data_IF_576740869517
#
_entry.id   IF_576740869517
#
_cell.length_a   1.000
_cell.length_b   1.000
_cell.length_c   1.000
_cell.angle_alpha   90.00
_cell.angle_beta   90.00
_cell.angle_gamma   90.00
#
_symmetry.space_group_name_H-M   'P 1'
#
loop_
_entity.id
_entity.type
_entity.pdbx_description
1 polymer ?
#
# COMPACT_ATOMS: atom_id res chain seq x y z
N UNK A 1 13.84 -16.79 1.68
CA UNK A 1 13.48 -15.65 2.71
C UNK A 1 14.88 -14.79 2.81
N UNK A 2 14.84 -14.20 1.09
CA UNK A 2 16.37 -14.06 0.83
C UNK A 2 17.28 -12.29 0.95
N UNK A 3 15.32 -11.86 1.04
CA UNK A 3 16.14 -10.18 1.35
C UNK A 3 15.93 -9.92 3.03
N UNK A 4 15.28 -10.97 3.72
CA UNK A 4 15.48 -10.85 4.77
C UNK A 4 14.99 -9.35 5.44
N UNK A 5 13.71 -9.05 4.56
CA UNK A 5 12.69 -8.23 5.08
C UNK A 5 11.63 -8.68 6.75
N UNK A 6 11.36 -7.88 7.18
CA UNK A 6 9.86 -8.25 7.48
C UNK A 6 8.68 -8.32 6.57
N UNK A 7 7.48 -9.08 6.50
CA UNK A 7 6.59 -9.37 5.67
C UNK A 7 5.54 -10.21 6.39
N UNK A 8 4.44 -9.30 6.34
CA UNK A 8 3.53 -10.49 6.19
C UNK A 8 2.96 -11.07 4.47
N UNK A 9 3.25 -11.72 4.04
CA UNK A 9 3.21 -12.69 3.16
C UNK A 9 1.62 -12.98 3.15
N UNK A 10 0.64 -12.47 2.07
CA UNK A 10 -0.74 -12.45 1.81
C UNK A 10 -0.94 -13.20 0.91
N UNK A 11 -1.26 -14.94 1.30
CA UNK A 11 -1.47 -15.51 0.38
C UNK A 11 -3.38 -14.96 -0.47
N UNK A 12 -3.17 -14.76 -1.89
CA UNK A 12 -4.61 -14.18 -2.54
C UNK A 12 -5.10 -15.42 -2.71
N UNK A 13 -6.35 -15.76 -2.57
CA UNK A 13 -7.55 -16.62 -2.92
C UNK A 13 -8.68 -16.27 -3.92
N UNK A 14 -9.22 -16.37 -4.87
CA UNK A 14 -9.54 -16.02 -6.03
C UNK A 14 -10.19 -17.03 -7.06
N UNK A 15 -11.30 -16.73 -7.73
CA UNK A 15 -11.13 -17.50 -8.55
C UNK A 15 -10.43 -17.46 -9.48
N UNK A 16 -9.70 -18.77 -10.43
CA UNK A 16 -8.95 -18.64 -11.22
C UNK A 16 -9.39 -19.20 -12.57
N UNK A 17 -9.28 -19.33 -14.02
CA UNK A 17 -9.45 -19.86 -15.22
C UNK A 17 -9.06 -20.90 -15.32
N UNK A 18 -8.29 -21.12 -14.50
CA UNK A 18 -7.15 -22.43 -14.88
C UNK A 18 -7.54 -24.17 -13.90
N UNK A 19 -6.67 -24.89 -13.71
CA UNK A 19 -7.24 -25.99 -12.80
C UNK A 19 -6.43 -26.03 -11.72
N UNK A 20 -6.35 -24.67 -11.49
CA UNK A 20 -6.36 -24.33 -9.26
C UNK A 20 -7.46 -23.67 -9.15
N UNK A 21 -8.74 -24.72 -8.50
CA UNK A 21 -9.62 -24.35 -7.78
C UNK A 21 -9.47 -23.72 -6.40
N UNK A 22 -10.67 -23.27 -5.39
CA UNK A 22 -10.70 -22.52 -4.34
C UNK A 22 -10.32 -23.49 -3.43
N UNK A 23 -10.47 -25.02 -3.56
CA UNK A 23 -10.54 -25.90 -2.70
C UNK A 23 -9.05 -25.92 -2.78
N UNK A 24 -8.40 -26.54 -3.79
CA UNK A 24 -6.49 -26.70 -4.11
C UNK A 24 -6.15 -25.36 -3.42
N UNK A 25 -6.72 -24.45 -3.46
CA UNK A 25 -6.11 -22.90 -2.76
C UNK A 25 -5.76 -22.84 -0.85
N UNK A 26 -7.31 -23.45 -1.25
CA UNK A 26 -7.32 -23.78 0.71
C UNK A 26 -6.21 -25.09 1.16
N UNK A 27 -6.37 -25.61 0.08
CA UNK A 27 -5.12 -27.44 0.55
C UNK A 27 -4.14 -26.12 0.60
N UNK A 28 -3.46 -25.78 -0.67
CA UNK A 28 -2.39 -25.58 -1.05
C UNK A 28 -1.90 -24.14 0.60
N UNK A 29 -2.91 -22.92 0.86
CA UNK A 29 -2.19 -22.87 1.70
C UNK A 29 -2.36 -23.10 3.21
N UNK A 30 -3.21 -24.10 3.84
CA UNK A 30 -3.27 -25.54 4.93
C UNK A 30 -1.33 -26.20 4.73
N UNK A 31 -0.98 -26.23 3.43
CA UNK A 31 0.25 -26.52 3.20
C UNK A 31 1.61 -25.80 3.45
N UNK A 32 1.29 -24.30 3.14
CA UNK A 32 2.48 -23.36 4.02
C UNK A 32 1.69 -23.41 4.98
N UNK A 33 1.05 -22.79 5.21
CA UNK A 33 0.61 -23.25 7.17
C UNK A 33 1.69 -24.17 7.90
N UNK A 34 2.21 -25.09 6.93
CA UNK A 34 3.21 -26.00 8.04
C UNK A 34 4.65 -25.98 8.11
N UNK A 35 4.85 -24.75 6.79
CA UNK A 35 5.98 -24.48 6.48
C UNK A 35 6.95 -23.97 7.20
N UNK A 36 7.87 -24.19 8.15
CA UNK A 36 8.53 -23.41 8.75
C UNK A 36 9.20 -22.66 8.54
N UNK A 37 9.65 -22.44 7.14
CA UNK A 37 10.15 -21.36 6.28
C UNK A 37 9.57 -20.34 6.33
N UNK A 38 8.13 -20.15 7.03
CA UNK A 38 6.76 -19.07 6.44
C UNK A 38 6.27 -18.87 7.78
N UNK A 39 6.90 -20.33 8.72
CA UNK A 39 5.77 -19.85 10.24
C UNK A 39 7.06 -19.59 11.05
N UNK A 40 8.07 -18.96 10.73
CA UNK A 40 9.24 -18.54 11.60
C UNK A 40 8.49 -16.96 12.56
N UNK A 41 8.54 -17.22 13.43
CA UNK A 41 7.48 -16.12 14.07
C UNK A 41 8.10 -15.09 13.93
N UNK A 42 8.92 -14.46 13.44
CA UNK A 42 9.72 -13.04 13.70
C UNK A 42 9.40 -12.11 12.39
N UNK A 43 9.85 -13.14 11.12
CA UNK A 43 10.75 -12.09 9.86
C UNK A 43 9.14 -12.27 9.18
N UNK A 44 8.95 -13.48 8.51
CA UNK A 44 7.64 -13.50 7.29
C UNK A 44 6.85 -14.63 8.27
N UNK A 45 5.46 -13.66 8.47
CA UNK A 45 4.45 -14.28 8.61
C UNK A 45 3.12 -14.86 7.08
N UNK A 46 2.38 -15.62 7.65
CA UNK A 46 1.24 -15.83 6.36
C UNK A 46 0.64 -15.23 6.78
N UNK A 47 -0.31 -14.48 5.97
CA UNK A 47 -1.55 -13.73 5.79
C UNK A 47 -2.77 -13.82 4.79
N UNK A 48 -3.63 -13.13 4.60
CA UNK A 48 -4.91 -14.07 3.91
C UNK A 48 -5.00 -12.67 2.76
N UNK A 49 -4.97 -12.72 1.45
CA UNK A 49 -5.47 -11.57 1.00
C UNK A 49 -6.93 -12.36 0.16
N UNK A 50 -7.65 -11.60 -0.23
CA UNK A 50 -9.10 -11.92 -0.34
C UNK A 50 -9.87 -10.70 -1.34
N UNK A 51 -10.52 -10.69 -1.98
CA UNK A 51 -11.22 -9.21 -3.19
C UNK A 51 -12.63 -9.61 -3.33
N UNK A 52 -13.25 -10.54 -3.17
CA UNK A 52 -14.34 -10.84 -3.85
C UNK A 52 -15.76 -11.69 -2.27
N UNK A 53 -15.49 -10.64 -1.61
CA UNK A 53 -16.62 -10.72 -0.29
C UNK A 53 -18.02 -10.57 -0.88
N UNK A 54 -18.35 -11.60 -0.54
CA UNK A 54 -20.23 -11.46 -0.74
C UNK A 54 -21.13 -12.39 0.03
N UNK A 55 -22.22 -11.74 0.41
CA UNK A 55 -22.82 -12.19 1.19
C UNK A 55 -23.33 -13.54 1.14
N UNK A 56 -23.91 -14.50 2.02
CA UNK A 56 -24.68 -15.96 1.66
C UNK A 56 -23.70 -17.05 0.35
N UNK A 57 -22.11 -16.31 0.37
CA UNK A 57 -21.01 -17.08 -0.58
C UNK A 57 -20.41 -18.46 0.07
N UNK A 58 -20.42 -19.58 -0.58
CA UNK A 58 -19.49 -20.24 0.39
C UNK A 58 -17.70 -20.13 0.40
N UNK A 59 -17.68 -19.83 -0.88
CA UNK A 59 -15.74 -19.27 -0.89
C UNK A 59 -15.47 -17.58 0.24
N UNK A 60 -16.34 -17.09 0.20
CA UNK A 60 -16.85 -15.72 1.73
C UNK A 60 -16.48 -16.46 2.93
N UNK A 61 -17.50 -17.52 3.19
CA UNK A 61 -17.74 -18.29 4.21
C UNK A 61 -16.51 -18.90 4.85
N UNK A 62 -15.70 -19.77 3.85
CA UNK A 62 -14.39 -20.32 4.33
C UNK A 62 -13.38 -19.57 4.47
N UNK A 63 -13.20 -18.29 3.44
CA UNK A 63 -12.18 -17.42 3.93
C UNK A 63 -12.55 -16.46 5.34
N UNK A 64 -14.06 -16.44 5.53
CA UNK A 64 -14.34 -15.81 7.22
C UNK A 64 -13.86 -17.11 8.19
N UNK A 65 -14.28 -18.35 8.08
CA UNK A 65 -13.44 -19.50 8.83
C UNK A 65 -12.28 -19.60 8.95
N UNK A 66 -11.69 -19.34 7.93
CA UNK A 66 -9.80 -19.73 8.22
C UNK A 66 -9.46 -18.44 8.66
N UNK A 67 -10.13 -17.22 8.49
CA UNK A 67 -9.21 -15.86 9.65
C UNK A 67 -9.69 -16.38 10.51
N UNK A 68 -10.61 -16.53 11.26
CA UNK A 68 -11.49 -16.64 12.36
C UNK A 68 -11.03 -17.84 13.06
N UNK A 69 -10.54 -18.82 12.80
CA UNK A 69 -9.73 -20.25 12.88
C UNK A 69 -8.60 -20.60 13.40
N UNK A 70 -7.92 -19.57 12.54
CA UNK A 70 -6.15 -19.92 12.90
C UNK A 70 -5.87 -18.41 12.76
N UNK A 71 -4.52 -18.64 13.59
CA UNK A 71 -3.58 -17.38 13.51
C UNK A 71 -2.70 -16.69 11.75
N UNK A 72 -3.94 -16.49 11.59
CA UNK A 72 -2.97 -15.56 10.28
C UNK A 72 -2.25 -14.30 10.89
N UNK A 73 -1.68 -13.88 10.11
CA UNK A 73 -0.82 -12.44 10.57
C UNK A 73 -1.52 -11.36 9.73
N UNK A 74 -2.30 -11.13 8.45
CA UNK A 74 -3.19 -9.99 8.58
C UNK A 74 -4.37 -10.65 7.49
N UNK A 75 -5.36 -9.86 7.17
CA UNK A 75 -6.46 -10.16 6.20
C UNK A 75 -6.08 -8.63 5.50
N UNK A 76 -5.79 -9.20 4.01
CA UNK A 76 -5.97 -7.60 3.07
C UNK A 76 -6.83 -7.64 1.76
N UNK A 77 -7.04 -6.86 1.38
CA UNK A 77 -8.12 -6.82 0.92
C UNK A 77 -7.91 -5.18 -0.11
N UNK A 78 -8.72 -4.84 -1.63
CA UNK A 78 -8.78 -3.67 -2.33
C UNK A 78 -9.45 -3.20 -2.15
N UNK A 79 -10.15 -2.21 -1.53
CA UNK A 79 -11.63 -1.23 -1.06
C UNK A 79 -11.34 0.03 -2.19
N UNK A 80 -12.14 -0.33 -3.18
CA UNK A 80 -12.39 1.40 -3.86
C UNK A 80 -13.53 2.58 -3.17
N UNK A 81 -14.72 1.18 -3.64
CA UNK A 81 -15.85 1.98 -3.96
C UNK A 81 -16.14 2.43 -4.74
N UNK A 82 -17.47 3.69 -4.57
CA UNK A 82 -17.83 5.02 -5.73
C UNK A 82 -17.90 4.33 -7.07
N UNK A 83 -17.12 4.77 -8.03
CA UNK A 83 -17.82 4.46 -9.44
C UNK A 83 -16.73 3.37 -9.76
N UNK A 84 -16.17 2.69 -9.08
CA UNK A 84 -15.01 1.55 -9.38
C UNK A 84 -15.86 0.37 -8.83
N UNK A 85 -16.87 0.41 -7.80
CA UNK A 85 -17.56 -0.71 -7.54
C UNK A 85 -16.73 -2.19 -6.31
N UNK A 86 -15.33 -1.75 -6.67
CA UNK A 86 -14.82 -2.83 -5.49
C UNK A 86 -15.42 -2.60 -4.37
N UNK A 87 -16.55 -2.99 -3.38
CA UNK A 87 -17.03 -3.09 -2.11
C UNK A 87 -16.33 -3.90 -0.81
N UNK A 88 -15.08 -4.10 -0.98
CA UNK A 88 -15.00 -4.77 -0.03
C UNK A 88 -14.40 -3.86 1.38
N UNK A 89 -15.51 -3.20 1.78
CA UNK A 89 -15.71 -2.04 2.42
C UNK A 89 -15.73 -2.67 4.18
N UNK A 90 -14.98 -1.52 5.14
CA UNK A 90 -15.10 -1.82 6.71
C UNK A 90 -16.68 -2.32 6.80
N UNK A 91 -17.24 -1.83 6.22
CA UNK A 91 -19.16 -2.05 6.89
C UNK A 91 -19.63 -3.61 6.17
N UNK A 92 -19.14 -3.89 5.13
CA UNK A 92 -19.31 -5.10 4.26
C UNK A 92 -18.95 -6.10 5.63
N UNK A 93 -17.44 -5.78 6.31
CA UNK A 93 -16.24 -7.04 6.48
C UNK A 93 -17.18 -6.78 8.33
N UNK A 94 -18.11 -5.67 8.82
CA UNK A 94 -18.66 -5.90 9.86
C UNK A 94 -19.90 -6.70 9.71
N UNK A 95 -20.30 -6.52 8.51
CA UNK A 95 -22.09 -7.41 7.97
C UNK A 95 -21.29 -9.20 8.54
N UNK A 96 -20.25 -9.47 7.97
CA UNK A 96 -19.46 -10.71 7.95
C UNK A 96 -18.93 -11.21 9.26
N UNK A 97 -18.88 -10.37 10.34
CA UNK A 97 -18.43 -10.69 11.47
C UNK A 97 -16.98 -10.50 11.08
N UNK A 98 -16.05 -9.74 10.37
CA UNK A 98 -15.00 -9.88 10.55
C UNK A 98 -14.06 -8.97 11.87
N UNK A 99 -14.89 -7.64 11.58
CA UNK A 99 -14.32 -6.48 12.48
C UNK A 99 -13.74 -6.46 13.50
N UNK A 100 -14.33 -7.61 14.46
CA UNK A 100 -14.54 -7.57 15.43
C UNK A 100 -13.41 -8.38 16.33
N UNK A 101 -12.44 -8.79 15.19
CA UNK A 101 -11.06 -10.31 15.70
C UNK A 101 -9.70 -9.58 15.68
N UNK A 102 -9.44 -10.73 16.07
CA UNK A 102 -8.04 -10.55 16.96
C UNK A 102 -6.67 -10.15 15.63
N UNK A 103 -7.50 -10.45 14.58
CA UNK A 103 -6.18 -10.62 13.07
C UNK A 103 -6.43 -8.72 12.26
N UNK A 104 -5.37 -8.24 12.52
CA UNK A 104 -5.51 -6.78 11.32
C UNK A 104 -5.89 -7.36 9.95
N UNK A 105 -6.33 -6.22 10.03
CA UNK A 105 -7.18 -6.20 8.55
C UNK A 105 -6.62 -4.60 8.11
N UNK A 106 -6.16 -5.09 6.64
CA UNK A 106 -5.76 -3.77 5.93
C UNK A 106 -6.63 -3.62 4.55
N UNK A 107 -7.03 -2.18 4.32
CA UNK A 107 -7.70 -1.87 3.29
C UNK A 107 -7.03 -0.93 2.54
N UNK A 108 -6.59 -1.49 1.55
CA UNK A 108 -6.06 -1.03 0.66
C UNK A 108 -6.88 -0.07 -0.66
N UNK A 109 -6.29 1.39 -0.63
CA UNK A 109 -6.79 2.37 -1.26
C UNK A 109 -8.14 3.30 -0.15
N UNK A 110 -8.94 2.24 0.03
CA UNK A 110 -10.05 2.74 0.48
C UNK A 110 -11.10 4.37 -0.06
N UNK A 111 -10.17 4.46 -1.34
CA UNK A 111 -10.49 5.79 -1.71
C UNK A 111 -12.30 6.83 -1.95
N UNK A 112 -12.96 5.93 -1.74
CA UNK A 112 -14.42 6.20 -1.25
C UNK A 112 -14.76 5.65 0.04
N UNK A 113 -13.99 5.49 1.17
CA UNK A 113 -14.73 5.32 1.98
C UNK A 113 -15.69 6.26 2.49
N UNK A 114 -16.89 6.17 3.34
CA UNK A 114 -17.77 7.03 3.92
C UNK A 114 -17.47 7.19 5.33
N UNK A 115 -18.44 8.13 5.92
CA UNK A 115 -18.04 8.27 7.26
C UNK A 115 -18.24 6.99 8.00
N UNK A 116 -19.72 6.41 8.04
CA UNK A 116 -19.75 4.63 8.52
C UNK A 116 -18.53 4.22 8.11
N UNK A 117 -17.91 4.04 7.12
CA UNK A 117 -16.50 3.51 7.22
C UNK A 117 -15.85 3.58 8.31
N UNK A 118 -15.44 5.29 8.15
CA UNK A 118 -14.27 5.75 8.74
C UNK A 118 -14.98 5.49 10.75
N UNK A 119 -16.20 5.69 11.02
CA UNK A 119 -16.50 4.84 12.50
C UNK A 119 -16.33 3.74 13.14
N UNK A 120 -16.78 2.37 11.63
CA UNK A 120 -16.11 1.35 12.28
C UNK A 120 -14.54 1.01 12.21
N UNK A 121 -13.75 2.03 11.34
CA UNK A 121 -12.19 1.69 11.35
C UNK A 121 -11.81 2.10 12.98
N UNK A 122 -12.46 3.25 13.03
CA UNK A 122 -11.81 3.78 14.47
C UNK A 122 -12.77 2.88 15.71
N UNK A 123 -13.61 2.17 15.75
CA UNK A 123 -14.01 1.37 16.65
C UNK A 123 -13.99 -0.24 16.69
N UNK A 124 -13.30 -0.25 15.70
CA UNK A 124 -12.32 -1.79 15.76
C UNK A 124 -11.01 -1.79 15.84
N UNK A 125 -10.45 -0.61 15.50
CA UNK A 125 -8.61 -0.11 15.38
C UNK A 125 -8.27 -1.21 14.31
N UNK A 126 -8.41 -0.58 12.84
CA UNK A 126 -8.48 -1.14 12.20
C UNK A 126 -8.02 0.03 11.36
N UNK A 127 -7.50 -0.30 10.12
CA UNK A 127 -6.35 0.57 9.13
C UNK A 127 -6.67 0.34 7.71
N UNK A 128 -6.59 1.61 7.45
CA UNK A 128 -6.30 1.58 5.90
C UNK A 128 -4.95 2.28 5.10
N UNK A 129 -4.54 1.46 3.94
CA UNK A 129 -3.10 1.33 3.05
C UNK A 129 -3.70 2.51 1.80
N UNK A 130 -2.91 3.91 1.84
CA UNK A 130 -3.22 4.10 1.11
C UNK A 130 -2.18 4.88 0.38
N UNK A 131 -2.39 4.29 -1.16
CA UNK A 131 -1.47 4.20 -2.10
C UNK A 131 -1.59 5.64 -3.01
N UNK A 132 -1.30 6.68 -2.84
CA UNK A 132 -1.55 7.93 -3.78
C UNK A 132 -0.87 7.89 -4.58
N UNK A 133 0.34 7.82 -5.27
CA UNK A 133 0.56 7.87 -6.52
C UNK A 133 0.25 6.97 -7.82
N UNK A 134 -0.43 5.36 -7.21
CA UNK A 134 -0.86 4.93 -7.65
C UNK A 134 -2.29 5.43 -7.85
N UNK A 135 -3.31 6.00 -6.92
CA UNK A 135 -4.51 6.50 -6.71
C UNK A 135 -4.70 7.37 -7.58
N UNK A 136 -3.59 8.15 -7.59
CA UNK A 136 -3.48 9.20 -9.02
C UNK A 136 -3.37 9.17 -10.19
N UNK A 137 -2.69 7.81 -10.34
CA UNK A 137 -2.20 7.39 -11.66
C UNK A 137 -3.17 6.84 -12.23
N UNK A 138 -3.84 6.16 -11.53
CA UNK A 138 -5.18 4.81 -12.50
C UNK A 138 -6.88 6.25 -12.17
N UNK A 139 -6.90 7.11 -11.26
CA UNK A 139 -7.77 7.75 -11.37
C UNK A 139 -8.76 7.36 -10.08
N UNK A 140 -8.16 6.42 -8.99
CA UNK A 140 -8.71 5.86 -7.91
C UNK A 140 -9.37 7.43 -7.07
N UNK A 141 -8.49 8.32 -6.92
CA UNK A 141 -8.77 9.09 -6.19
C UNK A 141 -8.60 9.03 -4.77
N UNK A 142 -8.53 9.75 -3.55
CA UNK A 142 -8.33 9.90 -2.32
C UNK A 142 -9.42 10.78 -1.68
N UNK A 143 -10.65 11.10 -2.01
CA UNK A 143 -11.21 12.73 -2.01
C UNK A 143 -11.58 12.19 -0.22
N UNK A 144 -12.15 11.00 0.52
CA UNK A 144 -12.17 11.41 1.78
C UNK A 144 -11.23 10.72 2.77
N UNK A 145 -9.64 10.28 2.27
CA UNK A 145 -8.75 9.54 2.91
C UNK A 145 -7.83 10.33 4.21
N UNK A 146 -7.76 11.99 3.53
CA UNK A 146 -7.08 12.75 4.37
C UNK A 146 -7.80 13.35 6.01
N UNK A 147 -9.08 12.86 5.59
CA UNK A 147 -9.91 13.32 6.93
C UNK A 147 -10.04 11.78 7.84
N UNK A 148 -9.73 11.14 7.20
CA UNK A 148 -9.50 9.53 8.02
C UNK A 148 -7.87 9.14 8.37
N UNK A 149 -7.15 9.83 8.51
CA UNK A 149 -5.43 9.79 8.61
C UNK A 149 -4.93 9.28 10.44
N UNK A 150 -6.35 9.71 11.49
CA UNK A 150 -6.12 8.29 12.35
C UNK A 150 -6.35 7.04 12.28
N UNK A 151 -6.88 6.62 11.13
CA UNK A 151 -6.75 5.33 10.55
C UNK A 151 -6.01 4.72 9.20
N UNK A 152 -5.28 5.11 9.29
CA UNK A 152 -4.13 5.49 7.96
C UNK A 152 -2.60 5.27 7.91
N UNK A 153 -2.66 4.32 7.18
CA UNK A 153 -0.82 4.18 6.97
C UNK A 153 -0.86 4.11 5.52
N UNK A 154 0.60 4.67 4.82
CA UNK A 154 0.90 4.36 3.30
C UNK A 154 1.32 3.55 2.84
N UNK A 155 1.82 3.28 1.34
CA UNK A 155 1.86 2.29 1.12
C UNK A 155 2.58 2.74 -0.56
N UNK A 156 3.09 1.74 -1.36
CA UNK A 156 3.48 2.44 -2.87
C UNK A 156 2.46 1.72 -3.63
N UNK A 157 2.05 0.54 -3.29
CA UNK A 157 1.07 -0.33 -4.29
C UNK A 157 2.57 -1.03 -5.39
N UNK A 158 1.79 -1.60 -6.34
CA UNK A 158 2.48 -2.14 -7.27
C UNK A 158 4.17 -1.85 -8.25
N UNK A 159 5.04 -1.98 -8.29
CA UNK A 159 6.51 -1.60 -8.44
C UNK A 159 6.44 -2.27 -9.71
N UNK A 160 5.27 -2.06 -10.95
CA UNK A 160 5.64 -2.48 -12.36
C UNK A 160 5.80 -0.79 -12.61
N UNK A 161 4.96 -0.13 -12.54
CA UNK A 161 4.81 1.16 -12.61
C UNK A 161 5.46 2.43 -12.07
N UNK A 162 5.42 1.90 -10.56
CA UNK A 162 5.82 3.53 -9.74
C UNK A 162 7.88 2.50 -8.88
N UNK A 163 8.15 3.54 -8.65
CA UNK A 163 8.96 3.39 -7.67
C UNK A 163 8.87 2.96 -6.24
N UNK A 164 9.61 2.03 -5.68
CA UNK A 164 9.29 1.62 -4.15
C UNK A 164 9.61 2.56 -3.32
N UNK A 165 9.58 3.89 -3.18
CA UNK A 165 9.87 4.68 -2.48
C UNK A 165 8.78 5.65 -1.70
N UNK A 166 8.96 4.98 0.14
CA UNK A 166 7.79 5.31 0.77
C UNK A 166 8.38 6.78 1.30
N UNK A 167 9.46 7.47 1.35
CA UNK A 167 9.69 8.95 1.40
C UNK A 167 8.79 9.91 0.39
N UNK A 168 8.68 9.27 -1.08
CA UNK A 168 8.28 9.83 -1.81
C UNK A 168 7.09 10.25 -1.86
N UNK A 169 6.46 8.73 -1.64
CA UNK A 169 4.34 8.60 -1.57
C UNK A 169 4.26 9.32 0.00
N UNK A 170 4.85 9.60 0.73
CA UNK A 170 4.73 10.47 2.10
C UNK A 170 4.63 11.91 2.11
N UNK A 171 5.84 12.08 1.12
CA UNK A 171 6.20 14.06 0.51
C UNK A 171 4.77 14.29 -0.43
N UNK A 172 5.01 13.49 -1.05
CA UNK A 172 3.49 13.61 -2.22
C UNK A 172 1.75 13.33 -1.81
N UNK A 173 1.73 12.92 -0.76
CA UNK A 173 0.47 12.82 0.44
C UNK A 173 0.35 14.20 0.95
N UNK A 174 1.66 14.54 1.64
CA UNK A 174 1.78 16.01 2.63
C UNK A 174 1.27 16.77 1.09
N UNK A 175 1.71 16.96 0.30
CA UNK A 175 1.76 17.76 -0.55
C UNK A 175 0.21 18.09 -1.58
N UNK A 176 -0.26 16.58 -1.81
CA UNK A 176 -1.58 16.98 -2.35
C UNK A 176 -2.79 17.11 -0.83
N UNK A 177 -2.34 16.34 -0.02
CA UNK A 177 -3.56 17.04 1.09
C UNK A 177 -2.97 18.25 1.29
N UNK A 178 -2.12 19.17 1.56
CA UNK A 178 -2.29 20.14 1.91
C UNK A 178 -2.88 20.76 0.77
N UNK A 179 -2.37 20.72 -0.37
CA UNK A 179 -3.01 21.74 -2.15
C UNK A 179 -4.31 21.78 -1.51
N UNK A 180 -5.04 20.25 -1.54
CA UNK A 180 -6.11 20.36 -1.26
C UNK A 180 -7.00 21.22 -0.14
N UNK A 181 -6.65 21.20 0.93
CA UNK A 181 -7.07 22.18 2.03
C UNK A 181 -7.06 23.53 2.23
N UNK A 182 -5.53 24.25 1.24
CA UNK A 182 -5.43 24.86 0.86
C UNK A 182 -6.56 25.68 -0.19
N UNK A 183 -7.28 24.90 -1.33
CA UNK A 183 -7.78 25.75 -1.76
C UNK A 183 -8.89 25.90 -1.24
N UNK A 184 -9.57 25.67 -0.09
CA UNK A 184 -10.42 25.42 0.27
C UNK A 184 -10.34 26.97 0.93
N UNK A 185 -9.64 27.64 1.15
CA UNK A 185 -9.11 29.10 1.63
C UNK A 185 -9.59 29.85 0.54
N UNK A 186 -8.19 29.39 -0.75
CA UNK A 186 -7.72 30.49 -1.41
C UNK A 186 -8.57 30.71 -2.73
N UNK A 187 -10.06 29.61 -2.83
CA UNK A 187 -11.04 29.65 -3.58
C UNK A 187 -12.01 30.57 -3.20
N UNK A 188 -11.73 31.61 -2.05
CA UNK A 188 -12.72 32.73 -1.23
C UNK A 188 -11.85 33.73 -0.83
N UNK A 189 -10.62 34.01 -2.55
CA UNK A 189 -9.84 34.77 -1.78
C UNK A 189 -9.01 35.30 -0.48
N UNK A 190 -8.96 33.87 0.24
CA UNK A 190 -8.28 34.03 1.77
C UNK A 190 -6.95 33.52 1.64
N UNK A 191 -6.22 33.82 2.68
CA UNK A 191 -4.82 33.59 2.83
C UNK A 191 -4.65 32.36 3.90
N UNK A 192 -4.44 31.31 4.19
CA UNK A 192 -4.54 30.49 4.71
C UNK A 192 -2.76 31.13 6.47
N UNK A 193 -3.35 30.96 7.36
CA UNK A 193 -2.10 31.55 8.30
C UNK A 193 -1.53 30.31 8.95
N UNK A 194 -1.87 28.74 8.56
CA UNK A 194 -1.11 28.00 8.95
C UNK A 194 -1.13 26.97 7.77
N UNK A 195 -0.12 25.75 8.11
CA UNK A 195 -0.11 24.50 7.27
C UNK A 195 -1.24 23.46 7.62
N UNK A 196 -1.77 22.64 6.90
CA UNK A 196 -3.11 22.08 7.19
C UNK A 196 -2.58 20.37 7.83
N UNK A 197 -1.03 20.54 7.19
CA UNK A 197 -0.43 19.24 7.49
C UNK A 197 0.70 19.24 7.96
N UNK A 198 1.06 18.47 8.97
CA UNK A 198 2.93 18.88 9.14
C UNK A 198 3.72 17.45 8.78
N UNK A 199 4.95 17.68 8.52
CA UNK A 199 6.31 16.56 8.24
C UNK A 199 5.57 15.16 9.13
N UNK A 200 5.85 15.85 10.31
CA UNK A 200 5.57 15.30 11.15
C UNK A 200 4.04 13.69 11.28
N UNK A 201 3.06 14.40 10.81
CA UNK A 201 1.50 13.48 10.51
C UNK A 201 2.30 12.42 9.08
N UNK A 202 3.32 13.38 8.02
CA UNK A 202 3.81 12.43 6.54
C UNK A 202 4.72 11.28 7.35
N UNK A 203 5.57 11.60 7.98
CA UNK A 203 6.40 10.54 8.84
C UNK A 203 5.88 9.47 9.54
N UNK A 204 4.89 10.19 10.52
CA UNK A 204 3.98 9.00 10.88
C UNK A 204 3.29 8.05 10.18
N UNK A 205 2.10 8.17 8.98
CA UNK A 205 2.28 8.02 8.46
C UNK A 205 2.63 6.86 7.62
N UNK A 206 3.93 7.27 7.28
CA UNK A 206 5.40 6.67 6.80
C UNK A 206 5.71 5.59 7.33
N UNK A 207 5.65 5.05 8.64
CA UNK A 207 6.19 4.71 9.79
C UNK A 207 5.40 3.85 10.99
N UNK A 208 4.93 4.36 11.95
CA UNK A 208 4.38 4.12 12.99
C UNK A 208 2.90 3.51 12.45
N UNK A 209 2.19 4.33 11.22
CA UNK A 209 0.97 4.19 10.93
C UNK A 209 1.14 2.48 10.25
N UNK A 210 2.17 2.17 9.81
CA UNK A 210 1.94 0.67 8.95
C UNK A 210 2.07 0.03 10.50
N UNK A 211 2.90 0.47 11.24
CA UNK A 211 3.04 -0.36 12.19
C UNK A 211 1.78 -0.96 12.94
N UNK A 212 0.86 0.31 13.45
CA UNK A 212 -1.03 -0.33 13.85
C UNK A 212 -1.54 -0.57 13.05
N UNK A 213 -0.93 -0.82 11.92
CA UNK A 213 -2.63 -1.48 10.69
C UNK A 213 -2.28 -2.70 11.17
N UNK A 214 -0.50 -3.11 11.05
CA UNK A 214 -0.33 -4.93 11.02
C UNK A 214 -0.74 -4.72 12.55
N UNK A 215 -1.39 -4.30 13.82
CA UNK A 215 -1.18 -4.51 15.28
C UNK A 215 0.17 -5.17 15.44
N UNK A 216 1.60 -4.05 15.39
CA UNK A 216 2.99 -4.46 15.76
C UNK A 216 3.15 -3.34 16.39
N UNK A 217 3.12 -2.76 17.67
CA UNK A 217 3.24 -1.97 18.90
C UNK A 217 4.68 -2.09 18.72
N UNK A 218 5.69 -2.91 18.97
CA UNK A 218 6.85 -3.17 18.76
C UNK A 218 7.57 -2.38 17.68
N UNK A 219 7.34 -2.26 16.43
CA UNK A 219 7.26 -1.73 15.37
C UNK A 219 7.35 -0.28 15.03
N UNK A 220 7.91 0.53 14.40
CA UNK A 220 7.58 1.87 14.14
C UNK A 220 7.90 2.83 14.78
N UNK A 221 8.52 2.46 15.83
CA UNK A 221 9.07 3.57 17.45
C UNK A 221 10.57 2.81 18.04
N UNK A 222 11.57 3.50 18.16
CA UNK A 222 12.88 3.27 18.78
C UNK A 222 12.32 3.57 20.15
N UNK A 223 12.33 2.12 20.67
CA UNK A 223 12.18 2.03 22.11
C UNK A 223 12.83 0.72 22.74
N UNK A 224 12.89 1.21 23.79
CA UNK A 224 13.48 -0.25 23.99
C UNK A 224 12.83 -1.31 24.41
N UNK A 225 12.76 -2.61 24.30
CA UNK A 225 11.96 -3.71 23.88
C UNK A 225 11.74 -3.86 22.25
N UNK A 226 11.37 -2.56 22.12
CA UNK A 226 10.63 -2.56 20.05
C UNK A 226 11.86 -3.85 19.08
N UNK A 227 11.45 -3.61 18.15
CA UNK A 227 12.32 -4.64 16.58
C UNK A 227 13.24 -3.53 16.62
N UNK A 228 14.63 -3.88 16.12
CA UNK A 228 15.61 -2.96 15.70
C UNK A 228 15.53 -3.13 14.12
N UNK A 229 14.61 -2.55 13.87
CA UNK A 229 14.27 -2.13 12.24
C UNK A 229 14.23 -0.81 12.25
N UNK A 230 15.84 -0.40 11.30
CA UNK A 230 15.93 0.91 10.92
C UNK A 230 16.34 1.68 10.07
N UNK A 231 15.82 2.48 9.84
CA UNK A 231 16.61 3.19 8.55
C UNK A 231 17.47 4.52 8.85
N UNK A 232 18.70 4.72 8.44
CA UNK A 232 19.62 5.49 8.59
C UNK A 232 20.23 6.25 7.63
N UNK A 233 19.90 8.12 7.47
CA UNK A 233 19.77 8.71 6.21
C UNK A 233 21.35 9.22 6.50
N UNK A 234 22.22 9.59 5.33
CA UNK A 234 23.40 10.47 5.30
C UNK A 234 22.70 12.12 5.51
N UNK A 235 23.03 12.73 6.47
CA UNK A 235 22.77 13.60 6.94
C UNK A 235 24.10 14.66 6.21
N UNK A 236 24.94 14.46 5.92
CA UNK A 236 26.01 14.86 4.78
C UNK A 236 25.82 15.11 3.75
N UNK A 237 24.62 14.61 2.69
CA UNK A 237 24.04 14.47 1.36
C UNK A 237 23.95 16.16 0.80
N UNK A 238 24.24 16.29 -0.32
CA UNK A 238 24.56 17.71 -1.15
C UNK A 238 22.85 18.11 -0.66
N UNK A 239 21.89 17.16 -0.84
CA UNK A 239 19.88 17.58 -0.62
C UNK A 239 19.91 17.88 0.82
N UNK A 240 20.69 17.12 1.73
CA UNK A 240 20.79 16.81 3.10
C UNK A 240 21.48 17.66 3.96
N UNK A 241 21.84 19.03 3.40
CA UNK A 241 22.67 19.92 4.15
C UNK A 241 21.55 21.02 4.93
N UNK A 242 22.10 21.58 6.23
CA UNK A 242 21.83 23.02 6.58
C UNK A 242 20.02 22.65 7.22
N UNK A 243 19.70 21.07 7.72
CA UNK A 243 18.71 21.17 8.53
C UNK A 243 18.88 21.51 9.96
N UNK A 244 17.40 21.34 10.59
CA UNK A 244 17.19 21.90 12.22
C UNK A 244 16.39 20.44 12.49
N UNK A 245 15.52 20.22 11.89
CA UNK A 245 14.60 19.01 12.01
C UNK A 245 15.09 17.99 11.07
N UNK A 246 14.94 16.99 11.64
CA UNK A 246 15.23 15.97 10.92
C UNK A 246 13.88 15.31 10.33
N UNK A 247 13.14 15.21 10.62
CA UNK A 247 11.23 14.51 10.38
C UNK A 247 11.42 15.47 9.43
N UNK A 248 11.57 16.95 9.00
CA UNK A 248 11.15 17.45 8.09
C UNK A 248 12.57 17.07 6.83
N UNK A 249 13.85 17.14 7.53
CA UNK A 249 14.93 16.92 6.87
C UNK A 249 14.52 15.79 5.57
N UNK A 250 13.99 14.39 6.14
CA UNK A 250 13.72 13.23 5.63
C UNK A 250 12.75 13.00 4.97
N UNK A 251 10.98 14.06 5.35
CA UNK A 251 10.00 14.03 4.85
C UNK A 251 10.42 15.15 3.26
N UNK A 252 10.68 16.45 3.45
CA UNK A 252 10.76 17.41 2.42
C UNK A 252 12.15 17.27 1.62
N UNK A 253 13.44 16.43 2.08
CA UNK A 253 14.77 16.42 1.17
C UNK A 253 15.08 15.41 0.77
N UNK A 254 15.07 14.55 1.39
CA UNK A 254 15.46 13.28 1.38
C UNK A 254 15.25 12.33 -0.08
N UNK A 255 16.17 11.71 -0.46
CA UNK A 255 15.33 10.37 -1.50
C UNK A 255 15.98 9.61 -1.31
N UNK A 256 15.57 8.04 -1.49
CA UNK A 256 16.17 6.95 -1.42
C UNK A 256 17.47 6.45 -1.85
N UNK A 257 18.05 7.71 -2.28
CA UNK A 257 19.79 7.21 -2.48
C UNK A 257 20.58 8.11 -0.94
N UNK A 258 20.21 8.65 -0.01
CA UNK A 258 20.37 9.72 1.22
C UNK A 258 20.50 8.24 1.87
N UNK A 259 19.59 7.03 2.07
CA UNK A 259 19.59 5.53 2.76
C UNK A 259 20.78 5.33 2.88
N UNK A 260 22.03 5.24 4.07
CA UNK A 260 23.13 5.12 4.14
C UNK A 260 22.93 4.02 4.77
N UNK A 261 22.29 3.15 5.94
CA UNK A 261 21.74 1.83 6.38
C UNK A 261 20.62 1.25 6.93
N UNK A 262 20.41 -0.12 6.66
CA UNK A 262 19.25 -0.49 6.80
C UNK A 262 19.64 -1.39 7.77
N UNK A 263 18.50 -1.72 8.61
CA UNK A 263 18.67 -3.03 9.59
C UNK A 263 17.61 -3.01 10.11
N UNK A 264 16.95 -4.30 10.03
CA UNK A 264 15.64 -5.18 10.32
C UNK A 264 16.20 -6.62 11.09
N UNK A 265 15.42 -6.46 12.33
CA UNK A 265 15.74 -7.22 13.22
C UNK A 265 16.59 -7.32 13.66
N UNK A 266 17.93 -6.31 14.07
CA UNK A 266 19.07 -6.30 14.22
C UNK A 266 19.70 -6.77 12.98
N UNK A 267 20.06 -7.15 12.22
CA UNK A 267 20.75 -7.69 11.09
C UNK A 267 20.30 -6.65 10.08
N UNK A 268 22.18 -6.33 9.54
CA UNK A 268 22.11 -5.67 7.95
C UNK A 268 21.59 -5.64 6.90
N UNK A 269 20.95 -4.96 5.95
CA UNK A 269 20.08 -5.34 4.94
C UNK A 269 20.69 -4.47 4.09
N UNK A 270 21.28 -2.98 4.68
CA UNK A 270 22.28 -2.33 3.89
C UNK A 270 23.01 -1.52 4.69
N UNK A 271 24.61 -1.75 4.33
CA UNK A 271 25.36 -1.02 5.43
C UNK A 271 26.24 -0.18 4.36
N UNK A 272 26.71 0.93 4.93
CA UNK A 272 27.66 1.85 4.19
C UNK A 272 27.10 1.74 2.57
N UNK A 273 25.82 2.32 2.62
CA UNK A 273 25.96 2.70 0.80
C UNK A 273 25.67 1.39 0.29
N UNK A 274 25.91 0.47 0.62
CA UNK A 274 25.68 -0.89 -0.21
C UNK A 274 24.90 -2.16 0.63
N UNK A 275 23.86 -2.94 -0.26
CA UNK A 275 23.15 -3.58 0.03
C UNK A 275 23.84 -4.96 0.50
N UNK A 276 23.80 -5.67 1.74
CA UNK A 276 23.82 -6.76 2.38
C UNK A 276 22.92 -8.03 1.73
N UNK A 277 23.64 -8.66 0.75
CA UNK A 277 23.10 -9.84 0.13
C UNK A 277 24.19 -11.12 -0.25
N UNK A 278 23.72 -12.24 0.16
CA UNK A 278 23.72 -13.30 -0.26
C UNK A 278 24.11 -13.84 -1.92
N UNK A 279 22.90 -13.26 -2.63
CA UNK A 279 23.11 -13.28 -3.74
C UNK A 279 23.96 -12.93 -4.49
N UNK A 280 24.09 -12.96 -5.84
CA UNK A 280 25.41 -13.08 -7.18
C UNK A 280 24.06 -11.35 -7.27
N UNK A 281 24.40 -10.78 -7.22
CA UNK A 281 24.11 -9.35 -7.41
C UNK A 281 23.86 -9.33 -9.02
N UNK A 282 25.32 -9.50 -9.49
CA UNK A 282 24.89 -9.51 -11.54
C UNK A 282 24.33 -10.33 -12.15
N UNK A 283 24.47 -11.31 -11.72
CA UNK A 283 23.65 -12.92 -12.00
C UNK A 283 21.89 -12.11 -11.57
N UNK A 284 21.82 -12.09 -10.54
CA UNK A 284 20.31 -11.12 -10.41
C UNK A 284 19.54 -10.28 -11.85
N UNK A 285 20.69 -9.40 -11.67
CA UNK A 285 20.13 -8.36 -12.37
C UNK A 285 20.43 -9.04 -14.13
N UNK A 286 21.13 -9.63 -14.21
CA UNK A 286 20.80 -10.30 -15.52
C UNK A 286 19.49 -11.59 -15.81
N UNK A 287 19.36 -11.87 -14.91
CA UNK A 287 17.84 -12.81 -15.01
C UNK A 287 16.84 -11.80 -14.92
N UNK A 288 16.96 -10.64 -13.94
CA UNK A 288 15.81 -9.16 -13.86
C UNK A 288 15.38 -9.13 -15.54
N UNK A 289 16.92 -8.78 -16.03
CA UNK A 289 16.71 -8.10 -17.57
C UNK A 289 16.23 -9.36 -18.50
N UNK A 290 16.41 -10.44 -18.29
CA UNK A 290 16.18 -11.60 -19.37
C UNK A 290 14.88 -11.18 -19.01
N UNK A 291 14.11 -11.93 -17.89
CA UNK A 291 12.85 -11.82 -17.63
C UNK A 291 11.70 -10.52 -17.84
N UNK A 292 12.44 -9.46 -17.74
CA UNK A 292 11.66 -8.10 -18.30
C UNK A 292 11.48 -7.80 -19.78
N UNK A 293 12.89 -8.34 -20.73
CA UNK A 293 12.48 -8.14 -21.95
C UNK A 293 11.63 -9.36 -22.77
N UNK A 294 11.94 -10.44 -21.99
CA UNK A 294 10.33 -11.75 -22.09
C UNK A 294 9.25 -11.09 -22.01
N UNK A 295 9.31 -10.80 -20.74
CA UNK A 295 7.68 -10.17 -20.77
C UNK A 295 6.98 -9.10 -21.13
N UNK A 296 8.16 -7.87 -21.23
CA UNK A 296 7.67 -6.47 -22.11
C UNK A 296 7.53 -7.18 -23.85
N UNK A 297 7.89 -8.23 -24.75
CA UNK A 297 7.54 -8.59 -25.10
C UNK A 297 6.56 -8.79 -25.52
N UNK A 298 5.73 -9.75 -24.69
CA UNK A 298 4.71 -10.26 -24.66
C UNK A 298 3.72 -9.24 -23.88
N UNK A 299 3.68 -7.85 -23.49
CA UNK A 299 2.71 -7.05 -23.35
C UNK A 299 2.90 -6.32 -24.67
N UNK A 300 3.96 -5.45 -25.64
CA UNK A 300 3.78 -5.17 -26.49
C UNK A 300 2.99 -5.87 -27.64
N UNK A 301 3.39 -6.99 -27.87
CA UNK A 301 2.68 -8.14 -29.07
C UNK A 301 1.28 -8.20 -28.65
N UNK A 302 0.91 -7.95 -27.03
CA UNK A 302 -0.60 -7.90 -26.51
C UNK A 302 -1.51 -6.83 -26.96
N UNK A 303 -2.64 -6.90 -27.90
CA UNK A 303 -3.42 -5.66 -27.85
C UNK A 303 -4.17 -5.16 -27.02
N UNK A 304 -3.83 -3.84 -26.98
CA UNK A 304 -4.34 -2.89 -25.46
C UNK A 304 -6.37 -3.25 -25.91
N UNK A 305 -6.90 -3.67 -24.48
CA UNK A 305 -8.09 -3.50 -24.30
C UNK A 305 -9.41 -2.45 -24.90
N UNK A 306 -10.23 -3.20 -25.80
CA UNK A 306 -11.01 -1.62 -26.10
C UNK A 306 -11.54 -0.94 -25.34
N UNK A 307 -11.88 0.28 -24.54
CA UNK A 307 -12.28 0.85 -23.19
C UNK A 307 -13.74 1.77 -23.53
N UNK A 308 -14.66 0.80 -23.99
CA UNK A 308 -15.82 1.20 -24.80
C UNK A 308 -16.87 1.13 -23.88
N UNK A 309 -18.11 2.01 -23.84
CA UNK A 309 -19.46 1.30 -22.65
C UNK A 309 -19.11 1.74 -21.52
N UNK A 310 -19.85 0.16 -20.45
CA UNK A 310 -20.36 0.54 -19.79
C UNK A 310 -18.43 -0.53 -19.11
N UNK A 311 -18.21 0.39 -17.83
CA UNK A 311 -16.91 -0.13 -17.41
C UNK A 311 -17.44 -1.55 -16.39
N UNK A 312 -17.27 -2.72 -16.65
CA UNK A 312 -17.59 -3.69 -15.80
C UNK A 312 -18.91 -4.26 -16.01
N UNK A 313 -19.67 -3.78 -16.91
CA UNK A 313 -21.10 -4.20 -17.27
C UNK A 313 -21.48 -3.47 -16.24
N UNK A 314 -21.22 -2.60 -15.23
CA UNK A 314 -21.89 -1.42 -14.36
C UNK A 314 -22.77 -0.46 -15.35
N UNK A 315 -23.99 -0.88 -15.30
CA UNK A 315 -25.14 0.36 -16.65
C UNK A 315 -24.98 1.66 -15.80
N UNK A 316 -24.11 1.97 -15.17
CA UNK A 316 -24.38 3.57 -15.05
C UNK A 316 -23.13 4.22 -14.69
N UNK A 317 -22.22 3.40 -15.10
CA UNK A 317 -20.52 3.64 -15.17
C UNK A 317 -20.22 3.53 -16.13
N UNK A 318 -19.97 4.65 -17.20
CA UNK A 318 -19.45 4.86 -18.17
C UNK A 318 -17.44 5.06 -18.50
N UNK A 319 -16.96 3.91 -19.52
CA UNK A 319 -15.50 4.73 -19.54
C UNK A 319 -15.70 6.09 -20.27
N UNK A 320 -15.02 7.12 -19.98
CA UNK A 320 -15.18 7.95 -20.78
C UNK A 320 -13.88 8.92 -20.60
N UNK A 321 -13.19 9.78 -21.54
CA UNK A 321 -12.20 10.54 -21.49
C UNK A 321 -12.08 11.57 -20.63
N UNK A 322 -10.89 11.37 -19.82
CA UNK A 322 -10.24 12.70 -18.84
C UNK A 322 -9.68 14.10 -19.91
N UNK A 323 -9.96 15.18 -18.88
CA UNK A 323 -9.53 16.23 -19.66
C UNK A 323 -7.95 16.23 -20.10
N UNK A 324 -7.78 16.50 -21.69
CA UNK A 324 -6.33 16.69 -21.47
C UNK A 324 -5.33 17.62 -21.37
N UNK A 325 -4.33 17.44 -20.86
CA UNK A 325 -3.60 18.44 -20.84
C UNK A 325 -2.34 18.62 -21.61
N UNK A 326 -2.31 19.95 -22.46
CA UNK A 326 -0.94 20.00 -23.32
C UNK A 326 0.04 21.08 -22.72
N UNK A 327 1.73 20.52 -22.81
CA UNK A 327 2.45 21.46 -22.35
C UNK A 327 3.40 21.98 -23.37
N UNK A 328 2.53 21.94 -24.85
CA UNK A 328 2.77 22.72 -25.95
C UNK A 328 2.01 23.45 -26.61
N UNK A 329 2.34 24.65 -27.23
CA UNK A 329 1.46 25.20 -27.88
C UNK A 329 0.96 24.69 -28.97
N UNK A 330 -0.99 24.63 -29.38
CA UNK A 330 -1.14 23.62 -30.80
C UNK A 330 -2.44 23.03 -30.07
N UNK A 331 -3.04 22.09 -30.90
CA UNK A 331 -3.95 21.02 -31.34
C UNK A 331 -3.02 19.66 -30.39
N UNK A 332 -1.91 19.42 -30.05
CA UNK A 332 -1.14 18.30 -29.60
C UNK A 332 -1.95 17.74 -28.44
N UNK A 333 -1.33 16.73 -27.74
CA UNK A 333 -1.59 16.44 -26.38
C UNK A 333 -0.86 15.81 -25.43
N UNK A 334 0.40 16.73 -25.85
CA UNK A 334 1.63 16.83 -25.17
C UNK A 334 2.40 15.24 -25.36
N UNK A 335 2.03 14.50 -25.87
CA UNK A 335 2.29 12.72 -25.76
C UNK A 335 3.41 12.99 -27.27
#
# INVERSE_FOLDING_TARGET
>A
MDSGVRMAFCYAFHELSNDFSFQEQLANFADLMKDERLNSQDLVQIGVAYDSFVQDNNNTQAIVDLVNNNNVSALTMHFLGGPWSYANSPSKLEQLGLMNGTTPIVFSHASYATNDDAELLRKYDQYISTTLEFEMHYGHGHHNNPLIQDQSALGVDTHFTFSTDIIGQARMWLQSTRLRFFYQSLDNWNIPRNNPMSANQAFTLATRSGALAMRRPDLGVLATGNKADTVVFDGDSPNMLGWSDPVAAVILHSHVGDIRHVMVGGQWRKRDGELVTKQNRPEVQNKFLESAKRIQKIWLETPLPDLQGEFNGLSHVDYVNAYTVDAVRGNGTGY
#
